data_IF_107163608451
#
_entry.id   IF_107163608451
#
_cell.length_a   1.000
_cell.length_b   1.000
_cell.length_c   1.000
_cell.angle_alpha   90.00
_cell.angle_beta   90.00
_cell.angle_gamma   90.00
#
_symmetry.space_group_name_H-M   'P 1'
#
loop_
_entity.id
_entity.type
_entity.pdbx_description
1 polymer ?
#
# COMPACT_ATOMS: atom_id res chain seq x y z
N UNK A 1 52.05 -1.90 38.81
CA UNK A 1 51.14 -3.04 38.72
C UNK A 1 49.49 -2.26 38.69
N UNK A 2 49.21 -0.77 39.42
CA UNK A 2 47.94 0.35 39.26
C UNK A 2 47.86 0.52 37.68
N UNK A 3 48.96 0.61 36.58
CA UNK A 3 48.66 1.56 35.44
C UNK A 3 48.37 0.11 34.55
N UNK A 4 47.97 -1.11 34.73
CA UNK A 4 47.77 -2.00 33.91
C UNK A 4 46.15 -2.36 34.49
N UNK A 5 45.81 -2.03 35.83
CA UNK A 5 44.54 -2.57 36.20
C UNK A 5 43.52 -0.82 35.59
N UNK A 6 44.22 0.17 35.57
CA UNK A 6 43.33 1.05 35.34
C UNK A 6 43.22 1.11 33.28
N UNK A 7 44.23 0.74 32.81
CA UNK A 7 43.71 0.62 30.96
C UNK A 7 43.33 -0.36 30.96
N UNK A 8 42.80 -1.88 31.44
CA UNK A 8 41.84 -2.71 31.16
C UNK A 8 40.37 -1.97 31.92
N UNK A 9 40.20 -1.24 33.15
CA UNK A 9 39.00 -0.43 33.41
C UNK A 9 38.32 0.14 32.53
N UNK A 10 39.43 1.11 31.57
CA UNK A 10 39.44 1.74 30.76
C UNK A 10 38.83 1.11 29.23
N UNK A 11 39.39 0.62 29.11
CA UNK A 11 38.94 -0.25 27.45
C UNK A 11 37.65 -1.17 28.19
N UNK A 12 37.13 -1.50 28.90
CA UNK A 12 35.85 -1.91 29.45
C UNK A 12 34.87 -1.20 28.90
N UNK A 13 35.00 -0.16 29.94
CA UNK A 13 33.93 1.11 29.58
C UNK A 13 33.73 1.60 28.60
N UNK A 14 34.58 1.68 27.59
CA UNK A 14 34.58 1.81 25.89
C UNK A 14 34.36 0.75 25.08
N UNK A 15 33.99 -0.12 25.68
CA UNK A 15 33.45 -1.78 24.92
C UNK A 15 32.13 -1.38 25.59
N UNK A 16 31.67 -0.93 26.24
CA UNK A 16 29.85 -0.61 27.00
C UNK A 16 29.04 0.16 26.50
N UNK A 17 29.99 0.97 26.24
CA UNK A 17 29.17 2.55 25.42
C UNK A 17 28.70 2.25 23.86
N UNK A 18 29.17 1.05 23.18
CA UNK A 18 29.48 0.57 21.37
C UNK A 18 28.36 -0.06 21.40
N UNK A 19 27.51 -0.60 22.35
CA UNK A 19 26.77 -1.47 22.12
C UNK A 19 25.18 -1.45 22.50
N UNK A 20 24.73 -0.25 22.57
CA UNK A 20 23.41 0.38 22.50
C UNK A 20 23.06 1.48 22.08
N UNK A 21 23.88 1.67 20.52
CA UNK A 21 23.18 2.22 19.46
C UNK A 21 22.59 1.51 18.08
N UNK A 22 22.20 0.42 18.56
CA UNK A 22 20.88 -0.67 17.98
C UNK A 22 19.91 0.19 17.78
N UNK A 23 20.12 1.80 17.82
CA UNK A 23 18.68 2.35 17.45
C UNK A 23 17.38 1.43 17.04
N UNK A 24 16.94 0.42 17.13
CA UNK A 24 15.56 0.08 16.46
C UNK A 24 14.92 1.56 15.29
N UNK A 25 15.35 1.60 14.51
CA UNK A 25 14.80 2.26 13.48
C UNK A 25 12.98 1.89 13.30
N UNK A 26 12.52 2.12 14.29
CA UNK A 26 11.04 2.21 14.38
C UNK A 26 10.46 2.87 13.07
N UNK A 27 9.75 1.86 12.20
CA UNK A 27 9.72 2.52 11.04
C UNK A 27 8.07 3.52 10.59
N UNK A 28 8.85 4.58 10.60
CA UNK A 28 7.73 5.61 10.73
C UNK A 28 6.31 5.61 10.23
N UNK A 29 5.68 5.05 11.02
CA UNK A 29 4.15 4.89 10.43
C UNK A 29 3.48 5.86 9.15
N UNK A 30 3.21 5.68 7.66
CA UNK A 30 2.71 6.77 7.39
C UNK A 30 1.17 7.09 7.66
N UNK A 31 0.96 8.76 7.83
CA UNK A 31 -0.57 9.03 7.61
C UNK A 31 -1.25 9.10 6.43
N UNK A 32 -2.29 8.51 6.78
CA UNK A 32 -3.15 8.91 5.36
C UNK A 32 -4.41 9.63 5.67
N UNK A 33 -4.40 10.53 4.34
CA UNK A 33 -5.92 11.21 4.24
C UNK A 33 -7.07 10.07 3.70
N UNK A 34 -8.37 10.43 4.15
CA UNK A 34 -9.25 9.52 3.04
C UNK A 34 -10.38 10.40 2.34
N UNK A 35 -10.71 9.12 1.38
CA UNK A 35 -11.61 10.07 0.73
C UNK A 35 -13.20 9.48 0.31
N UNK A 36 -13.87 9.61 0.07
CA UNK A 36 -15.42 8.45 -0.49
C UNK A 36 -15.18 8.53 -1.91
N UNK A 37 -15.13 7.55 -2.69
CA UNK A 37 -15.00 6.58 -3.57
C UNK A 37 -16.11 5.52 -3.94
N UNK A 38 -16.69 5.46 -5.64
CA UNK A 38 -17.40 4.76 -5.80
C UNK A 38 -17.00 4.40 -7.55
N UNK A 39 -17.51 2.74 -7.05
CA UNK A 39 -17.23 2.29 -8.35
C UNK A 39 -18.27 1.78 -9.29
N UNK A 40 -18.80 2.17 -10.19
CA UNK A 40 -20.19 2.11 -11.24
C UNK A 40 -19.45 1.15 -12.32
N UNK A 41 -19.98 -0.06 -12.16
CA UNK A 41 -20.18 -1.65 -12.94
C UNK A 41 -20.87 -1.31 -14.07
N UNK A 42 -20.63 -2.23 -15.24
CA UNK A 42 -20.99 -1.83 -17.11
C UNK A 42 -22.58 -2.57 -16.36
N UNK A 43 -22.89 -2.79 -15.48
CA UNK A 43 -24.51 -3.31 -15.45
C UNK A 43 -24.96 -2.44 -13.96
N UNK A 44 -24.68 -1.22 -14.33
CA UNK A 44 -25.32 -0.25 -13.55
C UNK A 44 -25.42 -0.24 -12.14
N UNK A 45 -24.83 -1.15 -11.53
CA UNK A 45 -24.47 -0.92 -10.14
C UNK A 45 -23.59 0.46 -9.38
N UNK A 46 -23.44 0.81 -8.49
CA UNK A 46 -22.51 1.30 -7.97
C UNK A 46 -22.11 0.99 -6.68
N UNK A 47 -21.32 1.20 -6.42
CA UNK A 47 -20.56 0.43 -5.15
C UNK A 47 -19.81 1.55 -4.37
N UNK A 48 -19.97 2.25 -3.28
CA UNK A 48 -19.61 2.74 -2.44
C UNK A 48 -18.28 2.19 -1.55
N UNK A 49 -17.29 2.83 -1.41
CA UNK A 49 -16.22 3.07 -0.36
C UNK A 49 -15.48 4.12 0.50
N UNK A 50 -14.77 3.58 1.23
CA UNK A 50 -13.97 4.87 2.07
C UNK A 50 -12.37 4.44 1.63
N UNK A 51 -11.40 5.14 0.88
CA UNK A 51 -10.14 5.22 0.69
C UNK A 51 -9.39 5.60 1.59
N UNK A 52 -8.06 5.05 1.84
CA UNK A 52 -7.02 5.85 2.02
C UNK A 52 -6.22 6.58 0.96
N UNK A 53 -5.39 7.46 0.90
CA UNK A 53 -4.40 8.08 -0.33
C UNK A 53 -3.44 7.68 0.07
N UNK A 54 -2.55 7.56 -0.86
CA UNK A 54 -1.12 6.90 -1.15
C UNK A 54 -0.62 8.21 -2.04
N UNK A 55 -0.48 9.01 -1.88
CA UNK A 55 -0.08 10.57 -2.53
C UNK A 55 1.55 10.31 -2.94
N UNK A 56 2.52 10.11 -2.27
CA UNK A 56 3.64 9.88 -2.02
C UNK A 56 4.00 8.94 -2.18
N UNK A 57 6.03 8.63 -1.79
CA UNK A 57 6.66 7.78 -2.22
C UNK A 57 6.58 6.98 -1.03
N UNK A 58 6.85 7.65 0.39
CA UNK A 58 6.90 6.73 1.59
C UNK A 58 5.54 6.11 1.67
N UNK A 59 4.28 6.91 1.49
CA UNK A 59 2.74 6.11 1.28
C UNK A 59 3.20 4.98 0.33
N UNK A 60 3.02 5.44 -0.70
CA UNK A 60 2.79 4.15 -1.62
C UNK A 60 4.13 3.02 -0.99
N UNK A 61 5.23 3.46 -0.98
CA UNK A 61 6.04 2.38 -0.40
C UNK A 61 5.65 1.71 0.83
N UNK A 62 4.92 2.34 1.88
CA UNK A 62 4.25 1.60 3.22
C UNK A 62 2.96 0.68 2.52
N UNK A 63 1.71 1.15 1.65
CA UNK A 63 0.71 0.77 1.24
C UNK A 63 -0.07 0.43 2.44
N UNK A 64 -0.68 -0.99 2.62
CA UNK A 64 -1.46 -1.70 3.59
C UNK A 64 -0.55 -2.59 4.17
N UNK A 65 0.68 -1.89 4.66
CA UNK A 65 2.03 -3.02 5.25
C UNK A 65 1.66 -3.69 6.71
N UNK A 66 1.48 -4.44 7.11
CA UNK A 66 1.65 -4.62 8.81
C UNK A 66 -0.08 -4.73 9.04
N UNK A 67 -1.25 -4.45 8.38
CA UNK A 67 -1.82 -4.46 8.84
C UNK A 67 -2.90 -5.82 9.17
N UNK A 68 -3.89 -5.75 10.13
CA UNK A 68 -3.92 -7.60 10.34
C UNK A 68 -5.65 -7.50 9.92
N UNK A 69 -6.47 -5.92 9.78
CA UNK A 69 -7.91 -6.56 8.85
C UNK A 69 -7.65 -4.85 8.18
N UNK A 70 -9.03 -4.65 7.61
CA UNK A 70 -9.68 -3.49 6.55
C UNK A 70 -11.44 -3.88 6.89
N UNK A 71 -11.82 -3.23 7.14
CA UNK A 71 -13.37 -3.03 7.15
C UNK A 71 -13.54 -3.49 5.22
N UNK A 72 -14.79 -3.90 5.08
CA UNK A 72 -15.03 -4.75 3.62
C UNK A 72 -15.28 -4.07 2.74
N UNK A 73 -15.77 -2.11 3.18
CA UNK A 73 -16.08 -0.90 2.93
C UNK A 73 -14.84 0.07 2.02
N UNK A 74 -13.78 -0.77 2.82
CA UNK A 74 -12.80 0.28 2.72
C UNK A 74 -11.57 -0.53 2.14
N UNK A 75 -10.73 0.70 1.51
CA UNK A 75 -9.60 0.34 0.55
C UNK A 75 -8.24 1.27 0.59
N UNK A 76 -7.63 1.58 -0.30
CA UNK A 76 -6.03 2.34 -0.60
C UNK A 76 -6.27 2.54 -2.11
N UNK A 77 -6.17 4.05 -2.33
CA UNK A 77 -6.13 4.29 -3.52
C UNK A 77 -4.37 5.08 -3.77
N UNK A 78 -3.42 4.22 -4.45
CA UNK A 78 -2.38 4.75 -4.95
C UNK A 78 -2.76 5.68 -6.36
N UNK A 79 -1.67 6.85 -5.79
CA UNK A 79 -1.94 7.57 -7.17
C UNK A 79 -0.37 7.90 -7.60
N UNK A 80 -0.06 7.16 -8.63
CA UNK A 80 1.28 7.45 -9.72
C UNK A 80 1.65 8.77 -10.45
N UNK A 81 1.02 9.68 -10.37
CA UNK A 81 1.48 10.39 -10.48
C UNK A 81 0.80 10.59 -12.20
N UNK A 82 1.80 10.23 -13.54
CA UNK A 82 1.25 10.21 -14.17
C UNK A 82 1.13 8.59 -14.87
N UNK A 83 0.69 8.61 -16.10
CA UNK A 83 0.28 6.77 -16.48
C UNK A 83 1.95 6.51 -16.94
N UNK A 84 1.87 5.09 -16.10
CA UNK A 84 3.27 4.53 -16.34
C UNK A 84 2.97 3.01 -16.07
N UNK A 85 3.66 2.33 -16.60
CA UNK A 85 3.78 0.72 -16.10
C UNK A 85 4.36 0.82 -14.38
N UNK A 86 2.90 0.18 -14.03
CA UNK A 86 3.22 -0.19 -12.28
C UNK A 86 3.42 -1.80 -11.90
N UNK A 87 4.33 -1.86 -11.11
CA UNK A 87 4.54 -3.28 -10.45
C UNK A 87 4.16 -3.18 -8.88
N UNK A 88 3.28 -3.77 -8.36
CA UNK A 88 2.84 -3.97 -6.88
C UNK A 88 3.76 -5.31 -6.36
N UNK A 89 3.22 -5.72 -5.32
CA UNK A 89 3.70 -6.63 -4.84
C UNK A 89 2.80 -7.10 -3.28
N UNK A 90 2.98 -8.27 -2.41
CA UNK A 90 2.77 -8.12 -0.99
C UNK A 90 3.56 -8.22 -0.23
N UNK A 91 5.17 -7.90 -0.16
CA UNK A 91 5.93 -7.78 0.91
C UNK A 91 5.50 -7.16 1.69
N UNK A 92 5.48 -7.87 2.96
CA UNK A 92 4.61 -7.55 4.58
C UNK A 92 3.26 -7.16 4.79
N UNK A 93 2.51 -7.06 3.35
CA UNK A 93 1.30 -7.30 3.60
C UNK A 93 0.23 -8.42 4.44
N UNK A 94 -0.44 -8.30 5.61
CA UNK A 94 -1.27 -9.54 5.95
C UNK A 94 -2.50 -10.21 5.50
N UNK A 95 -2.83 -9.46 4.83
CA UNK A 95 -4.28 -9.66 4.54
C UNK A 95 -4.57 -9.59 3.16
N UNK A 96 -5.00 -10.90 2.49
CA UNK A 96 -4.90 -10.80 0.91
C UNK A 96 -6.10 -9.55 0.36
N UNK A 97 -5.42 -9.55 -1.15
CA UNK A 97 -6.02 -7.75 -1.67
C UNK A 97 -6.71 -8.31 -2.83
N UNK A 98 -7.65 -7.61 -3.30
CA UNK A 98 -7.84 -7.17 -4.57
C UNK A 98 -6.93 -5.95 -5.36
N UNK A 99 -6.38 -6.13 -6.01
CA UNK A 99 -5.68 -4.59 -6.92
C UNK A 99 -6.63 -4.46 -8.11
N UNK A 100 -6.95 -3.34 -8.49
CA UNK A 100 -7.76 -2.75 -9.52
C UNK A 100 -7.09 -1.80 -9.72
N UNK A 101 -6.10 -1.86 -11.22
CA UNK A 101 -5.34 -1.02 -12.32
C UNK A 101 -6.06 0.09 -12.95
N UNK A 102 -6.41 1.34 -12.85
CA UNK A 102 -6.69 2.56 -13.61
C UNK A 102 -5.96 3.50 -13.98
N UNK A 103 -6.84 3.65 -15.23
CA UNK A 103 -6.29 4.43 -16.13
C UNK A 103 -6.71 6.35 -15.76
N UNK A 104 -6.17 6.98 -16.47
CA UNK A 104 -6.11 8.48 -15.87
C UNK A 104 -7.82 8.85 -16.00
N UNK A 105 -8.37 8.25 -16.41
CA UNK A 105 -10.03 8.34 -17.11
C UNK A 105 -10.94 8.16 -15.43
N UNK A 106 -10.16 7.14 -15.18
CA UNK A 106 -10.96 6.22 -13.79
C UNK A 106 -11.06 4.95 -14.11
N UNK A 107 -11.31 5.03 -15.49
CA UNK A 107 -11.43 3.25 -16.04
C UNK A 107 -10.68 1.95 -15.66
N UNK A 108 -11.04 0.96 -15.04
CA UNK A 108 -10.31 -0.10 -14.61
C UNK A 108 -10.02 -0.85 -15.94
N UNK A 109 -8.27 -1.11 -16.10
CA UNK A 109 -8.06 -1.86 -17.22
C UNK A 109 -7.79 -3.18 -17.19
N UNK A 110 -7.37 -3.82 -15.22
CA UNK A 110 -7.35 -4.44 -14.97
C UNK A 110 -7.16 -5.06 -13.67
N UNK A 111 -7.80 -6.23 -13.66
CA UNK A 111 -7.48 -6.71 -11.84
C UNK A 111 -6.95 -7.98 -11.32
N UNK A 112 -6.37 -7.69 -10.43
CA UNK A 112 -5.75 -9.04 -10.21
C UNK A 112 -6.37 -9.29 -8.52
N UNK A 113 -6.93 -10.70 -8.75
CA UNK A 113 -7.89 -10.90 -8.05
C UNK A 113 -7.38 -11.90 -6.91
N UNK A 114 -7.17 -11.23 -5.57
CA UNK A 114 -6.77 -12.42 -4.70
C UNK A 114 -5.07 -12.55 -4.31
N UNK A 115 -4.15 -11.52 -4.44
CA UNK A 115 -3.13 -11.40 -4.15
C UNK A 115 -2.73 -12.40 -3.04
N UNK A 116 -1.94 -12.95 -3.05
CA UNK A 116 -1.39 -13.38 -1.90
C UNK A 116 -0.47 -12.82 -0.69
N UNK A 117 -0.92 -13.09 0.80
CA UNK A 117 -0.04 -12.32 1.42
C UNK A 117 1.21 -12.50 1.68
N UNK A 118 2.40 -11.86 1.80
CA UNK A 118 3.33 -11.69 1.68
C UNK A 118 4.77 -12.44 0.86
N UNK A 119 3.86 -12.37 -0.58
CA UNK A 119 4.38 -12.26 -1.93
C UNK A 119 5.27 -11.76 -2.67
N UNK A 120 5.93 -12.02 -2.80
CA UNK A 120 7.33 -10.60 -3.16
C UNK A 120 7.26 -10.96 -5.02
N UNK A 121 6.14 -11.92 -5.38
CA UNK A 121 6.22 -12.21 -6.68
C UNK A 121 5.15 -10.28 -7.69
N UNK A 122 5.87 -9.99 -8.29
CA UNK A 122 5.09 -8.79 -9.28
C UNK A 122 4.15 -8.83 -9.77
N UNK A 123 3.07 -8.30 -9.42
CA UNK A 123 2.00 -8.24 -9.69
C UNK A 123 2.30 -6.52 -10.60
N UNK A 124 2.06 -7.04 -12.05
CA UNK A 124 1.85 -5.79 -13.05
C UNK A 124 0.77 -5.08 -13.41
N UNK A 125 0.71 -4.31 -13.95
CA UNK A 125 -0.48 -3.33 -14.52
C UNK A 125 -1.06 -3.80 -15.95
N UNK A 126 0.23 -4.42 -16.78
CA UNK A 126 -0.54 -5.17 -18.05
C UNK A 126 -0.73 -3.42 -18.32
N UNK A 127 -0.05 -2.14 -18.55
CA UNK A 127 0.02 -1.24 -19.48
C UNK A 127 0.19 0.00 -18.62
N UNK A 128 0.01 0.99 -19.16
CA UNK A 128 0.27 2.35 -18.36
C UNK A 128 -1.17 2.51 -17.40
N UNK A 129 -1.05 2.47 -16.37
CA UNK A 129 -2.32 2.98 -15.27
C UNK A 129 -1.85 4.34 -14.47
N UNK A 130 -2.57 5.36 -14.31
CA UNK A 130 -2.13 6.60 -13.32
C UNK A 130 -2.68 6.32 -11.38
N UNK A 131 -3.37 5.29 -11.20
CA UNK A 131 -3.91 5.03 -9.94
C UNK A 131 -4.14 3.31 -9.88
N UNK A 132 -3.47 2.46 -8.65
CA UNK A 132 -4.05 1.39 -8.47
C UNK A 132 -4.89 1.64 -6.69
N UNK A 133 -6.03 0.48 -6.84
CA UNK A 133 -7.05 0.82 -6.04
C UNK A 133 -7.47 -0.87 -5.00
N UNK A 134 -6.49 -0.95 -3.96
CA UNK A 134 -6.53 -2.03 -3.41
C UNK A 134 -7.74 -2.44 -2.37
N UNK A 135 -8.24 -3.36 -2.65
CA UNK A 135 -9.72 -3.72 -1.41
C UNK A 135 -9.08 -5.35 -1.33
N UNK A 136 -10.26 -5.62 -0.02
CA UNK A 136 -10.02 -6.82 0.47
C UNK A 136 -10.07 -7.74 -0.83
N UNK A 137 -9.36 -8.90 -0.60
CA UNK A 137 -9.30 -10.37 -1.53
C UNK A 137 -11.02 -10.66 -1.57
N UNK A 138 -11.64 -11.07 -3.10
CA UNK A 138 -12.38 -11.28 -3.05
C UNK A 138 -13.35 -10.57 -3.12
N UNK A 139 -13.05 -9.08 -2.93
CA UNK A 139 -13.97 -7.95 -3.42
C UNK A 139 -14.84 -7.64 -4.88
N UNK A 140 -13.49 -7.93 -5.42
CA UNK A 140 -13.91 -7.75 -7.51
C UNK A 140 -14.97 -8.87 -7.53
N UNK A 141 -15.22 -10.04 -7.13
CA UNK A 141 -15.92 -11.01 -7.26
C UNK A 141 -17.25 -10.91 -6.55
N UNK A 142 -17.19 -10.12 -5.52
CA UNK A 142 -18.26 -10.12 -4.88
C UNK A 142 -19.13 -9.02 -5.36
N UNK A 143 -18.74 -7.77 -5.23
CA UNK A 143 -19.46 -6.97 -5.62
C UNK A 143 -19.27 -6.63 -7.46
N UNK A 144 -18.88 -7.70 -8.37
CA UNK A 144 -19.02 -7.60 -9.68
C UNK A 144 -18.02 -6.98 -10.26
N UNK A 145 -17.40 -6.37 -9.71
CA UNK A 145 -16.25 -5.17 -10.52
C UNK A 145 -15.47 -5.79 -11.32
N UNK A 146 -15.26 -5.63 -12.73
CA UNK A 146 -14.72 -5.84 -13.87
C UNK A 146 -13.63 -5.12 -14.64
N UNK A 147 -12.55 -5.02 -15.63
CA UNK A 147 -11.89 -4.25 -16.42
C UNK A 147 -12.96 -4.04 -16.94
N UNK A 148 -12.95 -2.92 -17.55
CA UNK A 148 -14.11 -1.88 -18.26
C UNK A 148 -15.31 -0.66 -17.42
N UNK A 149 -15.32 -1.18 -15.53
CA UNK A 149 -15.80 -0.38 -15.14
C UNK A 149 -15.20 0.78 -14.25
N UNK A 150 -15.87 2.04 -13.98
CA UNK A 150 -15.86 3.14 -13.86
C UNK A 150 -15.35 3.29 -12.18
N UNK A 151 -14.27 4.19 -11.66
CA UNK A 151 -14.24 4.33 -10.23
C UNK A 151 -14.01 6.10 -10.27
N UNK A 152 -14.73 6.49 -9.80
CA UNK A 152 -14.98 7.65 -8.62
C UNK A 152 -14.46 8.04 -8.14
N UNK A 153 -13.72 9.30 -7.72
CA UNK A 153 -13.17 10.01 -6.37
C UNK A 153 -12.39 10.99 -6.97
N UNK A 154 -12.63 12.12 -5.78
CA UNK A 154 -11.66 13.50 -5.99
C UNK A 154 -10.46 13.22 -6.70
N UNK A 155 -9.96 12.39 -6.04
CA UNK A 155 -8.44 12.22 -6.46
C UNK A 155 -8.05 11.88 -7.82
N UNK A 156 -9.28 11.33 -8.51
CA UNK A 156 -9.23 10.78 -10.15
C UNK A 156 -9.98 11.88 -10.80
N UNK A 157 -10.36 13.47 -10.29
CA UNK A 157 -11.19 14.40 -10.69
C UNK A 157 -12.52 13.81 -11.63
N UNK A 158 -13.05 12.81 -11.13
CA UNK A 158 -14.48 12.38 -12.02
C UNK A 158 -15.47 12.02 -11.23
N UNK A 159 -15.49 12.59 -10.41
CA UNK A 159 -16.66 12.73 -9.10
C UNK A 159 -17.43 14.09 -9.36
N UNK A 160 -18.82 13.62 -10.00
CA UNK A 160 -19.60 14.52 -9.90
C UNK A 160 -20.26 15.12 -9.18
#
# INVERSE_FOLDING_TARGET
>A
MSALLDMVKSAVMALLFFTLASAAQAQQQQTFTSEPLQIETAGGKSHDFTVELALNNAQREQGLMFRKSMPPENGMLFNFGEPRDVAMWMRNTLIPLDMLFIGRDGRITHVHENAVPHSEAIISSRGPVKFVLELNGGAAKRYGIKPGDIVRSAQIGNRK
#
